data_IF_045184524225
#
_entry.id   IF_045184524225
#
_cell.length_a   1.000
_cell.length_b   1.000
_cell.length_c   1.000
_cell.angle_alpha   90.00
_cell.angle_beta   90.00
_cell.angle_gamma   90.00
#
_symmetry.space_group_name_H-M   'P 1'
#
loop_
_entity.id
_entity.type
_entity.pdbx_description
1 polymer ?
#
# COMPACT_ATOMS: atom_id res chain seq x y z
N UNK A 1 -24.96 -16.48 52.98
CA UNK A 1 -25.09 -16.76 51.13
C UNK A 1 -25.36 -18.21 50.81
N UNK A 2 -26.18 -18.26 49.78
CA UNK A 2 -26.31 -19.74 49.34
C UNK A 2 -24.53 -19.94 48.32
N UNK A 3 -24.24 -20.95 48.23
CA UNK A 3 -23.21 -21.35 47.27
C UNK A 3 -23.30 -21.14 45.75
N UNK A 4 -24.51 -21.16 45.43
CA UNK A 4 -25.04 -20.20 44.20
C UNK A 4 -24.77 -18.73 44.15
N UNK A 5 -25.55 -18.28 45.28
CA UNK A 5 -25.36 -16.58 45.29
C UNK A 5 -23.73 -15.84 45.34
N UNK A 6 -23.08 -16.88 45.72
CA UNK A 6 -21.57 -16.84 45.94
C UNK A 6 -20.75 -16.87 44.14
N UNK A 7 -21.69 -18.06 43.53
CA UNK A 7 -21.38 -18.20 42.48
C UNK A 7 -21.73 -17.12 41.08
N UNK A 8 -23.08 -16.64 41.01
CA UNK A 8 -23.63 -15.43 40.53
C UNK A 8 -22.80 -14.24 40.87
N UNK A 9 -22.40 -13.94 41.95
CA UNK A 9 -21.52 -12.71 42.83
C UNK A 9 -20.09 -12.57 41.76
N UNK A 10 -19.29 -13.83 41.76
CA UNK A 10 -18.35 -13.74 41.12
C UNK A 10 -18.07 -13.61 39.92
N UNK A 11 -19.14 -14.33 39.57
CA UNK A 11 -19.80 -14.56 37.61
C UNK A 11 -19.74 -12.84 37.48
N UNK A 12 -20.75 -11.94 38.06
CA UNK A 12 -21.15 -10.56 38.02
C UNK A 12 -19.80 -9.37 38.16
N UNK A 13 -18.75 -10.30 38.39
CA UNK A 13 -17.74 -9.17 38.86
C UNK A 13 -16.92 -9.69 38.01
N UNK A 14 -16.73 -10.68 37.28
CA UNK A 14 -16.02 -11.23 36.12
C UNK A 14 -16.45 -10.26 34.90
N UNK A 15 -17.85 -10.58 34.75
CA UNK A 15 -18.35 -9.32 33.71
C UNK A 15 -18.35 -7.90 33.48
N UNK A 16 -18.38 -7.46 34.75
CA UNK A 16 -17.95 -5.69 34.83
C UNK A 16 -16.58 -5.82 34.47
N UNK A 17 -15.84 -6.72 35.17
CA UNK A 17 -14.43 -6.28 35.16
C UNK A 17 -13.86 -6.42 33.70
N UNK A 18 -14.96 -7.44 33.05
CA UNK A 18 -14.59 -7.59 30.88
C UNK A 18 -14.29 -6.30 30.66
N UNK A 19 -15.70 -5.67 31.12
CA UNK A 19 -16.91 -4.64 30.14
C UNK A 19 -16.13 -3.69 30.64
N UNK A 20 -15.16 -3.58 31.88
CA UNK A 20 -14.73 -1.78 32.16
C UNK A 20 -12.92 -2.26 31.35
N UNK A 21 -12.59 -3.28 31.11
CA UNK A 21 -11.34 -3.45 30.34
C UNK A 21 -11.69 -3.26 28.98
N UNK A 22 -12.67 -3.52 28.36
CA UNK A 22 -13.02 -3.24 27.01
C UNK A 22 -13.54 -1.84 26.69
N UNK A 23 -14.18 -1.31 27.92
CA UNK A 23 -14.27 0.34 27.39
C UNK A 23 -13.04 1.39 27.95
N UNK A 24 -12.02 0.65 28.61
CA UNK A 24 -10.96 1.62 28.64
C UNK A 24 -9.75 1.16 27.25
N UNK A 25 -10.29 0.09 26.73
CA UNK A 25 -9.52 -0.62 25.39
C UNK A 25 -10.22 0.82 24.07
N UNK A 26 -11.38 0.65 24.13
CA UNK A 26 -12.17 1.51 23.30
C UNK A 26 -12.06 3.28 23.50
N UNK A 27 -12.13 3.73 24.45
CA UNK A 27 -11.62 4.98 24.66
C UNK A 27 -10.50 5.07 24.46
N UNK A 28 -9.09 4.77 24.87
CA UNK A 28 -7.84 4.32 24.19
C UNK A 28 -7.50 4.86 23.01
N UNK A 29 -8.23 3.75 22.08
CA UNK A 29 -8.35 3.86 20.81
C UNK A 29 -9.04 4.91 20.04
N UNK A 30 -10.40 5.06 20.79
CA UNK A 30 -10.91 6.65 19.92
C UNK A 30 -10.00 7.66 20.37
N UNK A 31 -9.21 7.71 21.50
CA UNK A 31 -8.17 9.25 21.99
C UNK A 31 -7.24 8.80 21.06
N UNK A 32 -6.81 7.83 20.86
CA UNK A 32 -4.83 7.70 20.05
C UNK A 32 -6.01 7.34 18.99
N UNK A 33 -6.64 7.44 17.92
CA UNK A 33 -7.14 7.63 16.31
C UNK A 33 -6.45 8.54 15.81
N UNK A 34 -5.84 8.37 14.97
CA UNK A 34 -5.25 8.48 13.83
C UNK A 34 -6.38 9.44 12.99
N UNK A 35 -6.26 10.62 12.84
CA UNK A 35 -7.29 11.27 12.20
C UNK A 35 -7.11 12.62 11.31
N UNK A 36 -6.45 12.24 10.07
CA UNK A 36 -5.61 13.12 9.26
C UNK A 36 -6.87 13.74 8.57
N UNK A 37 -5.94 15.17 7.65
CA UNK A 37 -7.01 16.21 7.43
C UNK A 37 -7.35 15.66 6.19
N UNK A 38 -8.11 16.71 4.87
CA UNK A 38 -8.47 15.69 3.68
C UNK A 38 -7.16 16.11 3.14
N UNK A 39 -6.29 17.15 3.11
CA UNK A 39 -5.06 17.12 2.95
C UNK A 39 -3.83 17.85 3.32
N UNK A 40 -2.96 17.01 3.68
CA UNK A 40 -1.74 17.85 4.12
C UNK A 40 -0.22 17.85 3.27
N UNK A 41 0.26 18.48 3.72
CA UNK A 41 1.67 18.70 3.09
C UNK A 41 2.16 17.35 3.69
N UNK A 42 3.13 17.14 3.18
CA UNK A 42 4.20 15.83 3.11
C UNK A 42 5.71 16.43 2.95
N UNK A 43 6.60 16.39 4.11
CA UNK A 43 7.81 16.42 4.04
C UNK A 43 8.74 16.07 3.06
N UNK A 44 9.51 16.50 2.20
CA UNK A 44 10.28 15.71 1.44
C UNK A 44 11.81 16.10 1.86
N UNK A 45 12.20 14.93 2.25
CA UNK A 45 13.91 14.71 2.49
C UNK A 45 14.79 14.79 1.11
N UNK A 46 15.72 15.51 1.29
CA UNK A 46 16.62 16.03 -0.26
C UNK A 46 15.39 17.18 -1.44
N UNK A 47 16.07 17.98 -1.44
CA UNK A 47 15.22 19.28 -1.67
C UNK A 47 16.11 19.56 -3.31
N UNK A 48 16.85 19.34 -3.50
CA UNK A 48 18.34 19.18 -4.91
C UNK A 48 17.96 18.09 -5.59
N UNK A 49 17.53 18.09 -6.87
CA UNK A 49 17.28 16.77 -8.03
C UNK A 49 17.96 17.11 -9.25
N UNK A 50 17.82 16.32 -10.19
CA UNK A 50 17.64 16.61 -11.61
C UNK A 50 15.93 16.96 -12.28
N UNK A 51 15.57 17.80 -13.15
CA UNK A 51 14.53 18.12 -13.91
C UNK A 51 14.33 16.73 -14.74
N UNK A 52 13.01 16.52 -14.88
CA UNK A 52 12.56 15.36 -16.31
C UNK A 52 13.22 15.93 -17.26
N UNK A 53 14.00 15.02 -18.01
CA UNK A 53 14.23 15.53 -19.72
C UNK A 53 13.50 15.26 -20.61
N UNK A 54 12.19 14.62 -20.16
CA UNK A 54 10.98 13.91 -21.06
C UNK A 54 11.09 12.25 -21.11
N UNK A 55 11.84 11.65 -21.01
CA UNK A 55 12.02 10.49 -20.31
C UNK A 55 12.02 10.28 -19.22
N UNK A 56 10.97 9.07 -18.59
CA UNK A 56 11.01 9.27 -17.41
C UNK A 56 10.55 7.64 -16.80
N UNK A 57 10.93 6.90 -16.21
CA UNK A 57 10.83 6.03 -15.74
C UNK A 57 10.39 5.36 -14.28
N UNK A 58 9.26 4.88 -14.31
CA UNK A 58 8.37 4.28 -12.68
C UNK A 58 8.58 3.24 -12.61
N UNK A 59 9.56 2.83 -10.83
CA UNK A 59 8.79 1.24 -10.31
C UNK A 59 7.76 1.51 -9.14
N UNK A 60 6.92 0.35 -9.54
CA UNK A 60 6.01 0.60 -8.45
C UNK A 60 6.10 -0.90 -7.72
N UNK A 61 6.24 -1.06 -6.11
CA UNK A 61 6.98 -2.26 -5.21
C UNK A 61 5.59 -2.71 -4.35
N UNK A 62 4.98 -2.87 -3.76
CA UNK A 62 4.47 -2.69 -2.47
C UNK A 62 5.95 -4.14 -1.85
N UNK A 63 5.94 -3.86 -0.54
CA UNK A 63 6.90 -4.35 0.04
C UNK A 63 6.59 -5.20 0.79
N UNK A 64 5.04 -5.24 1.29
CA UNK A 64 5.00 -6.04 2.34
C UNK A 64 5.11 -5.74 4.08
N UNK A 65 5.64 -4.66 3.86
CA UNK A 65 6.43 -4.20 5.06
C UNK A 65 6.86 -5.08 5.71
N UNK A 66 8.35 -5.34 4.57
CA UNK A 66 9.20 -6.54 4.55
C UNK A 66 8.86 -7.88 5.35
N UNK A 67 7.70 -7.97 5.43
CA UNK A 67 7.09 -9.61 6.47
C UNK A 67 6.18 -10.14 5.79
N UNK A 68 5.93 -10.40 4.39
CA UNK A 68 5.74 -11.40 3.53
C UNK A 68 6.08 -11.63 2.66
N UNK A 69 7.55 -11.84 2.46
CA UNK A 69 8.35 -12.34 1.36
C UNK A 69 7.85 -14.09 1.28
N UNK A 70 8.96 -15.13 0.33
CA UNK A 70 8.64 -16.23 0.05
C UNK A 70 7.61 -17.33 1.50
N UNK A 71 8.49 -17.11 2.63
CA UNK A 71 8.49 -18.25 3.49
C UNK A 71 6.98 -17.41 4.34
N UNK A 72 6.25 -16.57 4.23
CA UNK A 72 5.45 -15.90 4.81
C UNK A 72 4.32 -16.23 4.74
N UNK A 73 3.17 -16.26 5.24
CA UNK A 73 1.47 -16.24 4.81
C UNK A 73 0.92 -15.25 5.86
N UNK A 74 0.01 -15.13 5.53
CA UNK A 74 -1.18 -13.92 6.30
C UNK A 74 -2.40 -14.04 6.60
N UNK A 75 -2.59 -13.82 7.88
CA UNK A 75 -3.94 -14.59 8.88
C UNK A 75 -5.07 -14.08 8.19
N UNK A 76 -5.30 -12.52 7.28
CA UNK A 76 -6.31 -12.42 6.77
C UNK A 76 -6.82 -12.83 5.67
N UNK A 77 -5.63 -13.63 4.97
CA UNK A 77 -5.80 -13.81 3.11
C UNK A 77 -5.81 -16.05 3.73
N UNK A 78 -6.16 -16.05 4.92
CA UNK A 78 -6.68 -17.52 4.82
C UNK A 78 -4.89 -18.45 5.65
N UNK A 79 -4.08 -17.81 5.67
CA UNK A 79 -2.94 -18.19 6.77
C UNK A 79 -3.14 -18.06 8.12
N UNK A 80 -2.02 -18.03 8.50
CA UNK A 80 -2.11 -18.01 10.06
C UNK A 80 -0.97 -16.73 11.23
N UNK A 81 -0.37 -16.41 9.85
CA UNK A 81 0.89 -15.41 10.87
C UNK A 81 0.22 -13.69 10.96
N UNK A 82 0.76 -13.38 12.00
CA UNK A 82 0.23 -11.64 12.06
C UNK A 82 1.56 -11.16 11.86
N UNK A 83 3.04 -11.66 11.66
CA UNK A 83 4.49 -11.18 11.79
C UNK A 83 5.05 -12.28 11.46
N UNK A 84 6.56 -11.83 10.64
CA UNK A 84 7.59 -12.58 10.83
C UNK A 84 7.45 -13.06 12.29
N UNK A 85 8.44 -14.37 12.21
CA UNK A 85 8.64 -14.91 13.40
C UNK A 85 9.70 -14.45 13.89
N UNK A 86 10.88 -13.84 13.04
CA UNK A 86 12.09 -13.22 13.86
C UNK A 86 12.89 -12.25 12.70
N UNK A 87 13.48 -11.34 13.52
CA UNK A 87 13.45 -10.15 12.99
C UNK A 87 14.41 -10.26 11.58
N UNK A 88 15.21 -11.37 11.52
CA UNK A 88 16.31 -11.72 10.74
C UNK A 88 15.59 -11.43 9.26
N UNK A 89 14.29 -12.18 9.53
CA UNK A 89 13.77 -12.14 8.59
C UNK A 89 12.97 -11.17 7.53
N UNK A 90 12.65 -9.71 8.29
CA UNK A 90 12.22 -8.70 8.04
C UNK A 90 13.46 -8.11 7.02
N UNK A 91 14.78 -8.48 7.94
CA UNK A 91 16.06 -7.58 7.29
C UNK A 91 16.47 -8.04 6.34
N UNK A 92 16.14 -9.40 6.19
CA UNK A 92 16.58 -10.45 4.80
C UNK A 92 15.99 -9.91 3.40
N UNK A 93 14.36 -9.75 4.23
CA UNK A 93 13.60 -9.19 2.60
C UNK A 93 13.91 -7.56 2.18
N UNK A 94 13.87 -6.84 3.37
CA UNK A 94 14.08 -5.91 3.56
C UNK A 94 15.55 -5.40 2.27
N UNK A 95 16.69 -6.24 2.63
CA UNK A 95 17.80 -5.99 1.90
C UNK A 95 17.68 -6.75 0.69
N UNK A 96 16.92 -7.48 0.43
CA UNK A 96 16.60 -8.28 -0.88
C UNK A 96 15.83 -7.01 -1.51
N UNK A 97 14.68 -6.48 -1.46
CA UNK A 97 13.95 -5.78 -2.06
C UNK A 97 14.69 -4.43 -2.48
N UNK A 98 15.96 -3.65 -1.32
CA UNK A 98 16.97 -2.94 -1.39
C UNK A 98 17.59 -3.06 -2.80
N UNK A 99 18.08 -4.60 -2.56
CA UNK A 99 19.33 -4.62 -3.71
C UNK A 99 18.35 -4.34 -5.46
N UNK A 100 17.26 -5.15 -4.74
CA UNK A 100 15.76 -5.17 -6.83
C UNK A 100 15.99 -3.66 -6.85
N UNK A 101 16.11 -2.51 -6.05
CA UNK A 101 15.76 -1.37 -6.11
C UNK A 101 17.06 -0.57 -6.82
N UNK A 102 18.17 -1.32 -6.61
CA UNK A 102 19.60 -0.87 -7.28
C UNK A 102 19.79 -1.36 -8.02
N UNK A 103 19.31 -2.44 -8.84
CA UNK A 103 19.46 -2.94 -10.10
C UNK A 103 18.61 -2.71 -10.95
N UNK A 104 17.58 -2.16 -10.45
CA UNK A 104 16.78 -1.86 -11.45
C UNK A 104 16.07 -0.09 -11.24
N UNK A 105 17.57 0.81 -12.29
CA UNK A 105 17.56 1.81 -11.73
C UNK A 105 15.79 2.51 -12.28
N UNK A 106 14.88 3.71 -11.58
CA UNK A 106 13.97 4.04 -12.00
C UNK A 106 14.30 5.58 -11.66
N UNK A 107 13.71 6.77 -12.10
CA UNK A 107 13.46 7.80 -11.68
C UNK A 107 13.03 8.30 -10.54
N UNK A 108 11.84 7.79 -10.29
CA UNK A 108 10.81 7.26 -9.61
C UNK A 108 10.76 6.13 -8.46
N UNK A 109 10.35 5.80 -7.66
CA UNK A 109 9.89 4.80 -7.07
C UNK A 109 8.78 5.11 -5.82
N UNK A 110 7.53 4.60 -6.47
CA UNK A 110 6.32 4.11 -5.50
C UNK A 110 6.18 3.03 -4.65
N UNK A 111 6.48 2.85 -3.20
CA UNK A 111 6.49 1.90 -2.56
C UNK A 111 5.25 2.31 -1.68
N UNK A 112 4.70 0.66 -1.56
CA UNK A 112 3.35 0.45 -0.52
C UNK A 112 3.93 -0.43 0.38
N UNK A 113 2.91 0.13 1.88
CA UNK A 113 3.45 -0.77 2.95
C UNK A 113 4.89 -0.51 3.72
N UNK A 114 5.39 0.35 3.30
CA UNK A 114 6.58 0.87 4.10
C UNK A 114 6.63 1.38 5.65
N UNK A 115 6.73 0.31 6.39
CA UNK A 115 6.36 0.51 7.48
C UNK A 115 7.76 1.41 8.35
N UNK A 116 7.82 2.34 9.62
CA UNK A 116 8.59 3.46 9.64
C UNK A 116 9.02 2.62 11.52
N UNK A 117 7.91 2.57 12.35
CA UNK A 117 7.95 2.30 13.61
C UNK A 117 6.45 1.24 13.52
N UNK A 118 6.74 0.01 13.06
CA UNK A 118 5.48 -0.82 13.18
C UNK A 118 6.08 -1.76 14.36
N UNK A 119 5.58 -2.83 14.87
CA UNK A 119 5.55 -4.22 15.62
C UNK A 119 5.58 -4.82 14.90
N UNK A 120 4.90 -5.03 13.92
CA UNK A 120 4.88 -6.23 13.16
C UNK A 120 6.13 -6.30 12.03
N UNK A 121 7.25 -5.26 11.60
CA UNK A 121 8.17 -5.24 11.42
C UNK A 121 9.40 -4.71 12.27
N UNK A 122 9.48 -5.31 13.68
CA UNK A 122 10.40 -5.16 14.72
C UNK A 122 10.98 -3.70 14.62
N UNK A 123 10.06 -2.81 14.44
CA UNK A 123 10.37 -1.42 14.79
C UNK A 123 10.96 -0.52 13.93
N UNK A 124 11.53 -1.66 12.50
CA UNK A 124 12.96 -1.23 11.44
C UNK A 124 12.01 0.12 10.76
N UNK A 125 12.79 0.82 10.79
CA UNK A 125 12.45 1.91 9.52
C UNK A 125 13.23 2.24 8.47
N UNK A 126 11.99 1.19 7.16
CA UNK A 126 12.48 0.66 6.46
C UNK A 126 12.25 1.72 4.84
N UNK A 127 11.44 3.23 5.85
CA UNK A 127 11.42 3.94 4.69
C UNK A 127 12.86 5.22 4.36
N UNK A 128 13.23 4.87 6.20
CA UNK A 128 15.22 5.92 5.81
C UNK A 128 15.64 4.85 5.81
N UNK A 129 15.91 3.22 5.45
CA UNK A 129 17.06 2.55 5.19
C UNK A 129 16.69 2.22 3.38
N UNK A 130 15.52 2.56 2.73
CA UNK A 130 15.58 2.87 1.60
C UNK A 130 15.98 3.82 0.68
N UNK A 131 15.58 4.99 1.27
CA UNK A 131 15.85 6.07 0.70
C UNK A 131 18.06 6.57 1.24
N UNK A 132 17.88 6.02 2.43
CA UNK A 132 19.36 6.01 2.28
C UNK A 132 20.11 5.13 1.53
N UNK A 133 19.97 3.69 1.38
CA UNK A 133 20.50 2.86 -0.02
C UNK A 133 20.38 3.54 -0.99
N UNK A 134 19.02 4.06 -1.36
CA UNK A 134 18.86 4.86 -2.83
C UNK A 134 19.94 6.03 -2.79
N UNK A 135 19.60 6.74 -2.04
CA UNK A 135 20.40 8.01 -1.88
C UNK A 135 19.50 9.09 -2.98
N UNK A 136 17.93 8.53 -2.78
CA UNK A 136 17.01 9.59 -3.59
C UNK A 136 16.26 10.61 -2.91
N UNK A 137 15.60 11.47 -3.24
CA UNK A 137 14.98 12.16 -2.56
C UNK A 137 13.68 11.44 -1.69
N UNK A 138 12.75 11.81 -0.40
CA UNK A 138 11.71 11.01 -0.08
C UNK A 138 11.22 11.38 0.35
N UNK A 139 9.70 11.25 0.36
CA UNK A 139 8.53 11.57 0.59
C UNK A 139 7.84 10.49 1.14
N UNK A 140 7.47 10.62 2.58
CA UNK A 140 6.64 9.58 2.92
C UNK A 140 5.21 10.15 3.89
N UNK A 141 4.04 9.16 3.24
CA UNK A 141 2.45 9.93 3.54
C UNK A 141 1.92 8.57 4.81
N UNK A 142 2.14 8.69 5.71
CA UNK A 142 1.12 7.51 6.44
C UNK A 142 -0.44 6.83 6.23
N UNK A 143 -0.69 5.83 5.79
CA UNK A 143 -1.79 5.44 5.84
C UNK A 143 -2.34 4.46 6.35
N UNK A 144 -1.58 4.02 7.33
CA UNK A 144 -1.68 2.98 8.84
C UNK A 144 -0.56 3.68 9.97
N UNK A 145 -1.92 4.26 10.26
CA UNK A 145 -1.11 4.97 11.63
C UNK A 145 -1.94 4.74 13.02
N UNK A 146 -1.79 3.89 13.67
CA UNK A 146 -2.56 2.74 14.82
C UNK A 146 -1.62 3.42 16.31
N UNK A 147 -2.30 3.48 17.11
CA UNK A 147 -0.94 3.26 18.48
C UNK A 147 -1.33 2.16 18.96
N UNK A 148 -2.09 1.07 18.62
CA UNK A 148 -2.68 -0.40 18.87
C UNK A 148 -3.61 -0.58 18.14
N UNK A 149 -3.55 -1.99 17.95
CA UNK A 149 -4.21 -2.80 17.00
C UNK A 149 -4.26 -4.38 17.37
N UNK A 150 -5.64 -4.01 18.40
CA UNK A 150 -6.08 -5.38 19.33
C UNK A 150 -6.16 -6.64 18.60
N UNK A 151 -5.74 -6.81 17.47
CA UNK A 151 -6.43 -8.06 16.15
C UNK A 151 -5.28 -8.69 15.67
N UNK A 152 -5.31 -9.70 15.03
CA UNK A 152 -5.51 -10.92 15.89
C UNK A 152 -5.04 -11.72 17.28
N UNK A 153 -5.11 -12.33 17.77
CA UNK A 153 -3.71 -12.97 18.62
C UNK A 153 -3.38 -13.81 18.30
N UNK A 154 -1.88 -13.38 18.31
CA UNK A 154 -1.24 -12.33 18.66
C UNK A 154 -1.46 -11.17 18.60
N UNK A 155 -1.60 -10.12 19.29
CA UNK A 155 -1.65 -8.82 18.68
C UNK A 155 -0.65 -8.18 17.34
N UNK A 156 -1.52 -7.77 16.61
CA UNK A 156 -0.93 -6.56 15.79
C UNK A 156 0.48 -5.62 16.44
N UNK A 157 -0.41 -4.45 17.51
CA UNK A 157 0.14 -3.96 18.29
C UNK A 157 -0.08 -2.60 17.22
N UNK A 158 1.24 -2.03 17.73
CA UNK A 158 1.85 -0.09 16.90
C UNK A 158 1.90 -0.65 15.61
N UNK A 159 1.23 0.13 14.82
CA UNK A 159 1.48 0.16 13.32
C UNK A 159 1.63 1.39 12.78
N UNK A 160 3.13 2.04 12.53
CA UNK A 160 3.09 3.24 11.49
C UNK A 160 4.28 2.84 10.23
N UNK A 161 3.22 3.03 9.45
CA UNK A 161 3.47 3.04 7.69
C UNK A 161 2.63 3.58 6.91
N UNK A 162 2.89 3.61 5.72
CA UNK A 162 2.43 4.26 4.65
C UNK A 162 3.09 4.06 3.12
N UNK A 163 2.93 5.13 1.94
CA UNK A 163 3.63 5.30 1.19
C UNK A 163 4.67 5.71 1.35
N UNK A 164 5.66 5.50 0.50
CA UNK A 164 6.68 5.95 0.12
C UNK A 164 7.00 6.62 -1.21
N UNK A 165 7.49 8.04 -1.55
CA UNK A 165 8.01 7.80 -3.42
C UNK A 165 9.50 8.11 -2.85
N UNK A 166 10.37 7.71 -3.19
CA UNK A 166 11.68 7.69 -3.76
C UNK A 166 11.93 8.06 -5.44
N UNK A 167 12.96 9.34 -5.60
CA UNK A 167 12.63 10.25 -6.76
C UNK A 167 13.98 10.86 -6.79
N UNK A 168 14.77 10.92 -8.09
CA UNK A 168 16.12 11.38 -8.11
C UNK A 168 15.41 13.35 -8.73
N UNK A 169 14.17 13.59 -8.84
CA UNK A 169 14.02 14.37 -9.48
C UNK A 169 13.62 15.66 -7.86
N UNK A 170 14.17 16.50 -8.43
CA UNK A 170 13.66 17.86 -7.17
C UNK A 170 12.60 18.20 -7.46
N UNK A 171 11.80 17.67 -5.88
CA UNK A 171 10.02 17.94 -5.44
C UNK A 171 10.05 19.08 -5.18
N UNK A 172 8.99 19.64 -6.10
CA UNK A 172 8.62 21.47 -5.18
C UNK A 172 7.81 21.40 -3.92
N UNK A 173 6.82 20.40 -4.38
CA UNK A 173 5.80 20.25 -2.83
C UNK A 173 5.54 18.83 -2.98
N UNK A 174 5.47 17.90 -1.77
CA UNK A 174 4.52 16.77 -1.78
C UNK A 174 3.10 16.76 -0.58
N UNK A 175 2.53 16.25 -1.13
CA UNK A 175 1.09 15.95 -0.50
C UNK A 175 0.62 14.73 -0.03
N UNK A 176 -0.15 14.62 1.01
CA UNK A 176 -1.25 13.54 1.22
C UNK A 176 -2.45 13.88 1.14
N UNK A 177 -3.24 13.18 0.02
CA UNK A 177 -4.70 13.51 -0.18
C UNK A 177 -5.36 12.15 0.45
N UNK A 178 -6.14 12.71 1.39
CA UNK A 178 -7.08 11.55 2.11
C UNK A 178 -8.32 11.04 0.82
N UNK A 179 -8.36 9.42 0.93
CA UNK A 179 -9.23 8.70 0.35
C UNK A 179 -10.16 8.09 1.48
N UNK A 180 -11.42 8.24 0.99
CA UNK A 180 -12.44 7.49 1.97
C UNK A 180 -12.11 6.35 2.59
N UNK A 181 -12.71 6.18 4.24
CA UNK A 181 -12.89 5.57 5.06
C UNK A 181 -13.68 5.07 4.96
N UNK A 182 -14.14 3.07 4.53
CA UNK A 182 -15.29 2.50 4.36
C UNK A 182 -15.53 1.90 6.40
N UNK A 183 -14.50 1.71 7.02
CA UNK A 183 -14.52 1.59 8.40
C UNK A 183 -15.40 2.46 9.54
N UNK A 184 -16.29 1.68 10.17
CA UNK A 184 -16.95 2.84 11.16
C UNK A 184 -16.09 2.25 12.55
N UNK A 185 -16.31 3.25 13.04
CA UNK A 185 -16.38 3.23 14.72
C UNK A 185 -17.03 1.85 15.35
N UNK A 186 -16.15 1.13 16.37
CA UNK A 186 -15.37 1.12 16.71
C UNK A 186 -13.75 0.92 15.48
N UNK A 187 -13.77 -0.10 14.66
CA UNK A 187 -13.29 -0.28 13.61
C UNK A 187 -12.26 0.61 13.37
N UNK A 188 -12.57 1.78 12.51
CA UNK A 188 -11.97 2.95 12.21
C UNK A 188 -10.93 3.56 13.22
N UNK A 189 -10.78 3.24 14.59
CA UNK A 189 -10.02 4.06 15.38
C UNK A 189 -8.20 3.22 14.85
N UNK A 190 -8.41 1.78 14.54
CA UNK A 190 -7.52 1.36 14.64
C UNK A 190 -6.70 0.67 13.00
N UNK A 191 -7.41 1.08 11.91
CA UNK A 191 -7.25 0.72 11.26
C UNK A 191 -7.08 1.71 9.87
N UNK A 192 -6.68 1.46 8.33
CA UNK A 192 -6.15 2.06 7.57
C UNK A 192 -6.67 3.49 7.13
N UNK A 193 -6.25 4.45 6.99
CA UNK A 193 -6.80 5.80 6.42
C UNK A 193 -6.14 5.95 5.22
N UNK A 194 -6.65 5.08 4.11
CA UNK A 194 -5.79 5.06 2.89
C UNK A 194 -5.71 6.50 2.16
N UNK A 195 -5.16 6.78 1.27
CA UNK A 195 -4.20 8.63 0.71
C UNK A 195 -4.04 7.95 -0.45
N UNK A 196 -3.51 9.10 -1.13
CA UNK A 196 -2.64 9.36 -2.14
C UNK A 196 -1.64 10.29 -2.27
N UNK A 197 -0.47 9.40 -2.28
CA UNK A 197 0.70 10.49 -2.35
C UNK A 197 1.36 11.33 -3.31
N UNK A 198 1.31 12.57 -3.36
CA UNK A 198 1.54 13.14 -4.99
C UNK A 198 2.67 13.79 -4.61
N UNK A 199 3.81 13.24 -5.28
CA UNK A 199 4.81 14.70 -5.51
C UNK A 199 4.56 15.54 -6.68
N UNK A 200 5.12 16.68 -6.76
CA UNK A 200 4.99 17.57 -7.77
C UNK A 200 6.27 17.94 -8.33
N UNK A 201 6.98 17.95 -9.57
CA UNK A 201 7.95 17.94 -10.24
C UNK A 201 7.84 18.67 -11.33
N UNK A 202 8.41 19.93 -11.17
CA UNK A 202 8.69 21.00 -12.21
C UNK A 202 9.05 20.45 -13.56
N UNK A 203 8.55 20.87 -14.57
CA UNK A 203 8.69 20.38 -16.22
C UNK A 203 8.15 21.38 -16.72
N UNK A 204 9.03 22.36 -17.63
CA UNK A 204 8.53 23.12 -19.12
C UNK A 204 7.68 23.71 -18.58
N UNK A 205 7.53 24.32 -17.58
CA UNK A 205 6.13 25.55 -16.97
C UNK A 205 4.95 24.41 -16.82
N UNK A 206 5.11 23.51 -16.59
CA UNK A 206 3.88 22.37 -16.14
C UNK A 206 4.56 21.82 -14.84
N UNK A 207 3.80 20.65 -14.37
CA UNK A 207 4.24 19.41 -13.52
C UNK A 207 4.12 18.15 -13.51
N UNK A 208 4.95 17.31 -14.06
CA UNK A 208 5.09 16.01 -13.91
C UNK A 208 4.23 15.60 -12.04
N UNK A 209 3.10 15.20 -12.05
CA UNK A 209 2.27 14.85 -11.22
C UNK A 209 2.51 13.63 -10.74
N UNK A 210 3.50 12.97 -9.73
CA UNK A 210 3.57 11.40 -9.35
C UNK A 210 2.81 10.84 -8.62
N UNK A 211 2.33 10.06 -8.73
CA UNK A 211 0.69 9.82 -7.73
C UNK A 211 1.10 8.34 -7.08
N UNK A 212 1.70 7.79 -5.93
CA UNK A 212 1.58 7.00 -5.28
C UNK A 212 -0.09 6.58 -4.46
N UNK A 213 -0.23 5.12 -4.78
CA UNK A 213 -1.48 4.73 -4.39
C UNK A 213 -1.26 3.38 -3.74
N UNK A 214 -2.31 3.17 -2.89
CA UNK A 214 -2.71 1.90 -2.45
C UNK A 214 -4.27 2.43 -2.27
N UNK A 215 -4.72 1.32 -2.87
CA UNK A 215 -6.34 1.54 -2.85
C UNK A 215 -6.72 0.05 -1.39
N UNK A 216 -8.12 0.16 -1.31
CA UNK A 216 -8.92 -0.49 0.11
C UNK A 216 -9.09 -2.31 -0.78
N UNK A 217 -8.55 -2.82 0.33
CA UNK A 217 -8.34 -4.43 -0.15
C UNK A 217 -9.81 -5.09 0.40
N UNK A 218 -9.99 -4.64 1.69
CA UNK A 218 -11.46 -5.41 2.91
C UNK A 218 -12.33 -5.31 3.00
N UNK A 219 -12.74 -4.34 2.46
CA UNK A 219 -14.26 -3.47 2.13
C UNK A 219 -15.28 -4.66 1.53
N UNK A 220 -16.50 -4.51 1.42
CA UNK A 220 -17.27 -5.06 1.22
C UNK A 220 -17.48 -4.33 -0.81
N UNK A 221 -16.48 -3.58 -1.05
CA UNK A 221 -16.61 -3.37 -2.55
C UNK A 221 -16.63 -1.51 -2.80
N UNK A 222 -17.73 -1.07 -1.82
CA UNK A 222 -18.52 0.12 -1.76
C UNK A 222 -17.08 1.66 -1.71
N UNK A 223 -16.72 0.77 -0.78
CA UNK A 223 -14.94 1.42 -0.09
C UNK A 223 -14.02 1.79 -1.24
N UNK A 224 -13.71 0.35 -2.24
CA UNK A 224 -13.27 0.52 -3.00
C UNK A 224 -13.48 1.53 -4.23
N UNK A 225 -14.80 1.41 -4.74
CA UNK A 225 -15.26 2.47 -5.61
C UNK A 225 -15.27 3.67 -5.82
N UNK A 226 -15.41 3.75 -4.06
CA UNK A 226 -15.20 5.40 -3.57
C UNK A 226 -13.94 6.36 -3.65
N UNK A 227 -13.23 5.06 -3.22
CA UNK A 227 -11.46 5.82 -4.04
C UNK A 227 -10.93 5.65 -5.16
N UNK A 228 -11.58 5.19 -5.80
CA UNK A 228 -11.00 4.92 -7.80
C UNK A 228 -11.76 5.85 -7.94
N UNK A 229 -13.52 6.66 -7.59
CA UNK A 229 -13.39 7.45 -8.06
C UNK A 229 -13.05 8.64 -7.72
N UNK A 230 -12.65 8.95 -6.91
CA UNK A 230 -11.92 10.09 -6.14
C UNK A 230 -10.40 9.91 -7.17
N UNK A 231 -9.77 8.95 -6.90
CA UNK A 231 -8.77 9.27 -7.54
C UNK A 231 -8.41 9.61 -9.21
N UNK A 232 -9.92 9.26 -9.89
CA UNK A 232 -9.94 9.40 -10.97
C UNK A 232 -10.28 11.06 -10.88
N UNK A 233 -11.23 11.54 -10.33
CA UNK A 233 -11.59 12.88 -10.25
C UNK A 233 -9.96 13.82 -10.19
N UNK A 234 -9.23 13.12 -9.12
CA UNK A 234 -8.25 14.36 -8.44
C UNK A 234 -7.17 13.63 -9.93
N UNK A 235 -7.23 13.14 -10.81
CA UNK A 235 -5.97 12.77 -11.67
C UNK A 235 -6.83 13.27 -12.91
N UNK A 236 -7.57 13.69 -13.11
CA UNK A 236 -8.52 13.96 -14.45
C UNK A 236 -8.14 15.91 -13.90
N UNK A 237 -8.65 16.53 -12.92
CA UNK A 237 -8.86 17.66 -12.55
C UNK A 237 -6.79 17.89 -12.69
N UNK A 238 -5.70 17.23 -12.38
CA UNK A 238 -4.57 17.51 -12.72
C UNK A 238 -4.11 17.72 -14.11
N UNK A 239 -4.76 16.81 -14.84
CA UNK A 239 -4.32 16.54 -16.21
C UNK A 239 -4.91 18.46 -16.98
N UNK A 240 -6.54 18.77 -16.29
CA UNK A 240 -6.89 20.05 -17.22
C UNK A 240 -6.48 20.86 -16.43
N UNK A 241 -5.36 21.25 -15.40
CA UNK A 241 -4.63 22.30 -15.25
C UNK A 241 -3.70 21.90 -16.33
N UNK A 242 -3.60 21.00 -17.33
CA UNK A 242 -1.94 20.84 -18.48
C UNK A 242 -1.17 19.77 -17.90
N UNK A 243 -0.90 19.34 -16.73
CA UNK A 243 -0.28 19.01 -15.73
C UNK A 243 0.18 17.31 -16.60
N UNK A 244 1.35 16.60 -16.76
CA UNK A 244 1.81 15.62 -17.32
C UNK A 244 1.43 14.56 -15.68
N UNK A 245 0.75 13.48 -15.82
CA UNK A 245 0.17 12.69 -14.69
C UNK A 245 0.84 11.02 -14.76
N UNK A 246 1.37 10.51 -13.77
CA UNK A 246 1.46 9.49 -13.45
C UNK A 246 1.10 8.74 -12.12
N UNK A 247 0.01 8.10 -12.34
CA UNK A 247 -0.45 7.48 -10.88
C UNK A 247 0.05 5.98 -11.32
N UNK A 248 0.02 5.45 -9.93
CA UNK A 248 0.93 3.91 -9.74
C UNK A 248 0.52 3.41 -8.54
N UNK A 249 0.78 2.49 -8.33
CA UNK A 249 0.82 1.10 -7.05
C UNK A 249 -0.39 0.37 -6.75
N UNK A 250 -0.38 -0.06 -5.74
CA UNK A 250 -1.46 -1.41 -5.75
C UNK A 250 -2.97 -1.01 -5.73
N UNK A 251 -3.34 -1.53 -6.65
CA UNK A 251 -5.32 -1.18 -6.35
C UNK A 251 -5.78 -1.73 -6.08
N UNK A 252 -5.68 -3.06 -5.55
CA UNK A 252 -6.06 -4.03 -4.85
C UNK A 252 -7.39 -4.54 -5.81
N UNK A 253 -7.64 -3.85 -7.30
CA UNK A 253 -8.26 -4.57 -8.31
C UNK A 253 -7.45 -4.95 -9.22
N UNK A 254 -8.36 -6.30 -9.96
CA UNK A 254 -7.68 -6.45 -11.39
C UNK A 254 -7.86 -5.48 -12.52
N UNK A 255 -7.06 -5.44 -13.73
CA UNK A 255 -7.35 -4.48 -14.32
C UNK A 255 -8.35 -4.77 -15.40
N UNK A 256 -9.33 -4.24 -16.22
CA UNK A 256 -10.19 -4.90 -16.93
C UNK A 256 -9.16 -5.00 -18.49
N UNK A 257 -9.83 -5.90 -19.38
CA UNK A 257 -9.52 -6.39 -20.20
C UNK A 257 -7.87 -6.91 -20.99
N UNK A 258 -7.33 -7.93 -19.42
CA UNK A 258 -6.76 -8.23 -19.71
C UNK A 258 -6.34 -9.85 -18.82
N UNK A 259 -5.78 -10.61 -19.00
CA UNK A 259 -5.96 -12.05 -18.96
C UNK A 259 -5.89 -12.24 -17.18
N UNK A 260 -6.68 -12.75 -16.78
CA UNK A 260 -6.69 -13.13 -14.95
C UNK A 260 -6.29 -14.54 -15.29
N UNK A 261 -5.37 -14.79 -13.93
CA UNK A 261 -4.98 -15.85 -13.20
C UNK A 261 -6.49 -16.82 -12.93
N UNK A 262 -5.99 -18.17 -12.87
CA UNK A 262 -7.23 -18.60 -13.23
C UNK A 262 -7.91 -18.77 -11.06
N UNK A 263 -8.96 -19.14 -11.20
CA UNK A 263 -9.51 -19.33 -9.32
C UNK A 263 -9.31 -20.29 -8.97
N UNK A 264 -8.20 -20.55 -7.95
CA UNK A 264 -7.77 -21.49 -7.21
C UNK A 264 -8.40 -21.54 -5.83
N UNK A 265 -8.10 -20.45 -5.13
CA UNK A 265 -8.93 -19.90 -3.89
C UNK A 265 -9.95 -19.40 -4.26
N UNK A 266 -11.56 -20.16 -3.67
CA UNK A 266 -12.57 -18.66 -3.85
C UNK A 266 -13.09 -18.69 -2.15
N UNK A 267 -12.39 -19.12 -1.14
CA UNK A 267 -12.51 -18.90 0.38
C UNK A 267 -12.29 -17.80 0.73
N UNK A 268 -10.82 -17.17 0.45
CA UNK A 268 -10.35 -16.23 1.01
C UNK A 268 -10.19 -15.08 0.40
N UNK A 269 -9.41 -13.68 0.37
CA UNK A 269 -9.36 -12.88 -0.07
C UNK A 269 -9.61 -12.71 -1.51
N UNK A 270 -9.94 -11.79 -2.59
CA UNK A 270 -9.79 -12.06 -3.97
C UNK A 270 -9.90 -10.22 -3.94
N UNK A 271 -9.27 -9.75 -4.93
CA UNK A 271 -9.32 -8.68 -5.50
C UNK A 271 -10.63 -8.19 -5.78
N UNK A 272 -11.29 -6.65 -6.08
CA UNK A 272 -12.07 -6.23 -6.51
C UNK A 272 -11.58 -6.35 -8.67
N UNK A 273 -12.39 -5.54 -9.33
CA UNK A 273 -12.76 -5.62 -10.71
C UNK A 273 -12.44 -3.81 -10.74
N UNK A 274 -11.32 -2.95 -11.35
CA UNK A 274 -11.89 -1.88 -12.16
C UNK A 274 -12.67 -1.85 -13.17
N UNK A 275 -13.55 -0.35 -13.06
CA UNK A 275 -14.27 -0.12 -14.47
C UNK A 275 -13.63 -0.23 -15.86
N UNK A 276 -14.02 -0.53 -16.52
CA UNK A 276 -13.30 -0.90 -17.45
C UNK A 276 -13.96 1.03 -18.39
N UNK A 277 -15.34 1.19 -18.19
CA UNK A 277 -15.67 2.81 -18.33
C UNK A 277 -15.05 3.82 -17.62
N UNK A 278 -13.90 3.59 -16.47
CA UNK A 278 -13.47 4.69 -15.69
C UNK A 278 -12.77 5.71 -16.30
N UNK A 279 -11.87 5.16 -17.21
CA UNK A 279 -10.94 6.50 -17.68
C UNK A 279 -11.60 6.78 -18.83
N UNK A 280 -11.45 8.50 -19.00
CA UNK A 280 -11.85 9.32 -19.68
C UNK A 280 -10.82 9.00 -21.61
N UNK A 281 -11.62 9.67 -22.47
CA UNK A 281 -10.76 9.28 -23.60
C UNK A 281 -9.01 10.16 -23.59
N UNK A 282 -8.60 8.98 -24.46
CA UNK A 282 -6.78 9.09 -23.97
C UNK A 282 -6.18 8.90 -22.78
N UNK A 283 -6.96 8.70 -21.71
CA UNK A 283 -6.25 7.82 -20.45
C UNK A 283 -6.02 6.31 -20.81
N UNK A 284 -5.29 5.54 -20.55
CA UNK A 284 -4.78 4.21 -20.10
C UNK A 284 -4.16 3.51 -19.09
N UNK A 285 -4.75 2.60 -18.86
CA UNK A 285 -3.54 1.81 -17.93
C UNK A 285 -2.72 1.33 -18.78
N UNK A 286 -1.66 1.20 -17.59
CA UNK A 286 0.01 0.79 -18.17
C UNK A 286 0.12 -0.62 -17.19
N UNK A 287 0.04 -2.14 -18.26
CA UNK A 287 -0.62 -3.05 -16.78
C UNK A 287 0.54 -4.20 -17.84
N UNK A 288 1.06 -4.78 -17.10
CA UNK A 288 1.56 -6.33 -17.57
C UNK A 288 1.29 -7.46 -17.12
N UNK A 289 0.75 -7.89 -17.89
CA UNK A 289 -0.17 -9.28 -17.72
C UNK A 289 0.45 -10.54 -17.45
N UNK A 290 2.01 -10.18 -18.15
CA UNK A 290 2.71 -11.98 -18.24
C UNK A 290 3.59 -13.06 -17.10
N UNK A 291 3.33 -11.54 -16.53
CA UNK A 291 4.00 -12.22 -14.76
C UNK A 291 2.77 -11.70 -13.88
N UNK A 292 2.51 -12.31 -13.29
CA UNK A 292 1.83 -11.85 -11.77
C UNK A 292 1.99 -10.47 -10.96
N UNK A 293 1.67 -9.82 -10.59
CA UNK A 293 1.87 -8.48 -9.37
C UNK A 293 1.63 -9.40 -8.17
N UNK A 294 1.11 -10.48 -7.76
CA UNK A 294 0.61 -10.39 -6.33
C UNK A 294 0.16 -12.28 -6.55
N UNK A 295 0.53 -12.53 -5.30
CA UNK A 295 -0.02 -13.46 -4.69
C UNK A 295 -0.90 -13.98 -3.19
N UNK A 296 -1.99 -14.56 -3.49
CA UNK A 296 -2.70 -14.84 -2.15
C UNK A 296 -1.51 -15.42 -1.01
N UNK A 297 -1.54 -15.12 0.07
CA UNK A 297 -1.24 -15.10 1.56
C UNK A 297 -2.03 -16.65 2.64
N UNK A 298 -1.95 -17.35 1.57
CA UNK A 298 -3.21 -18.45 2.37
C UNK A 298 -1.76 -19.41 2.93
N UNK A 299 -0.61 -19.56 2.61
CA UNK A 299 0.61 -20.34 2.90
C UNK A 299 1.85 -19.46 2.54
N UNK A 300 3.06 -20.24 2.63
CA UNK A 300 4.44 -19.71 2.44
C UNK A 300 4.11 -20.52 0.80
N UNK A 301 4.79 -20.00 -0.14
CA UNK A 301 5.39 -19.82 -1.75
C UNK A 301 6.44 -20.93 -1.68
N UNK A 302 5.69 -22.08 -2.32
CA UNK A 302 6.53 -23.07 -2.19
C UNK A 302 6.97 -22.93 -4.25
N UNK A 303 6.96 -21.87 -4.86
CA UNK A 303 7.61 -21.57 -6.29
C UNK A 303 6.71 -22.36 -7.21
N UNK A 304 5.43 -22.88 -7.01
CA UNK A 304 4.27 -23.83 -7.59
C UNK A 304 3.16 -22.91 -7.67
N UNK A 305 2.98 -22.49 -8.88
CA UNK A 305 2.35 -21.22 -9.49
C UNK A 305 0.43 -21.93 -9.54
N UNK A 306 0.59 -23.22 -10.17
CA UNK A 306 -0.16 -23.56 -10.46
C UNK A 306 -1.53 -24.33 -8.98
N UNK A 307 -0.69 -24.36 -8.03
CA UNK A 307 -1.07 -24.53 -6.44
C UNK A 307 -1.14 -22.74 -6.14
N UNK A 308 -0.76 -21.92 -6.67
CA UNK A 308 -0.56 -20.83 -5.67
C UNK A 308 -1.80 -19.97 -6.52
N UNK A 309 -2.65 -19.34 -5.64
CA UNK A 309 -3.75 -17.71 -6.48
C UNK A 309 -3.11 -16.80 -6.70
N UNK A 310 -2.75 -16.22 -7.30
CA UNK A 310 -2.19 -15.33 -8.31
C UNK A 310 -2.94 -13.96 -9.02
N UNK A 311 -2.57 -13.06 -8.81
CA UNK A 311 -3.05 -11.77 -9.03
C UNK A 311 -2.61 -10.52 -10.13
N UNK A 312 -2.88 -9.91 -10.63
CA UNK A 312 -2.15 -8.57 -11.59
C UNK A 312 -3.34 -7.35 -10.99
N UNK A 313 -2.61 -6.78 -10.05
CA UNK A 313 -3.31 -6.19 -9.43
C UNK A 313 -2.44 -4.54 -8.97
N UNK A 314 -1.17 -4.53 -9.49
CA UNK A 314 -0.36 -3.68 -9.76
C UNK A 314 0.19 -3.03 -11.08
N UNK A 315 0.13 -1.85 -10.96
CA UNK A 315 0.53 -1.26 -12.41
C UNK A 315 -0.02 0.53 -12.32
N UNK A 316 -0.08 1.18 -13.58
CA UNK A 316 -0.54 2.82 -13.56
C UNK A 316 -1.63 3.00 -14.37
N UNK A 317 -2.08 4.51 -13.90
CA UNK A 317 -2.73 4.96 -14.90
C UNK A 317 -1.88 6.32 -15.25
N UNK A 318 -2.01 6.48 -16.96
CA UNK A 318 -1.07 7.67 -17.56
C UNK A 318 -2.21 8.73 -17.91
N UNK A 319 -1.84 9.83 -18.21
CA UNK A 319 -3.00 10.66 -18.64
C UNK A 319 -2.36 11.04 -20.07
N UNK A 320 -3.63 11.76 -21.32
CA UNK A 320 -3.12 11.53 -22.46
C UNK A 320 -1.79 12.08 -22.91
N UNK A 321 -1.21 12.73 -22.44
CA UNK A 321 0.28 13.66 -22.55
C UNK A 321 1.25 12.36 -22.25
N UNK A 322 1.32 11.73 -21.84
CA UNK A 322 2.26 10.91 -21.24
C UNK A 322 2.16 9.10 -22.14
N UNK A 323 3.12 9.43 -22.78
CA UNK A 323 3.13 8.19 -23.72
C UNK A 323 4.15 6.98 -23.21
N UNK A 324 2.95 5.79 -23.30
CA UNK A 324 3.89 4.60 -22.81
C UNK A 324 4.74 3.71 -24.07
N UNK A 325 6.42 3.90 -23.30
CA UNK A 325 7.04 3.21 -24.03
C UNK A 325 6.86 1.00 -23.64
N UNK A 326 7.14 1.36 -22.45
CA UNK A 326 6.93 -0.29 -21.79
C UNK A 326 6.42 -0.01 -20.31
N UNK A 327 5.96 -1.24 -19.84
CA UNK A 327 5.55 -1.53 -19.15
C UNK A 327 6.29 -3.10 -18.96
N UNK A 328 6.42 -3.10 -17.50
CA UNK A 328 6.77 -4.65 -17.14
C UNK A 328 7.14 -5.04 -15.61
N UNK A 329 6.52 -6.41 -15.94
CA UNK A 329 6.78 -6.53 -14.56
C UNK A 329 7.90 -7.96 -14.12
N UNK A 330 8.75 -7.10 -12.76
CA UNK A 330 10.02 -7.86 -12.79
C UNK A 330 9.53 -9.41 -11.79
N UNK A 331 9.31 -10.23 -12.61
CA UNK A 331 9.42 -11.80 -11.74
C UNK A 331 10.29 -11.82 -10.87
N UNK A 332 10.05 -11.50 -9.92
CA UNK A 332 11.22 -12.10 -8.38
C UNK A 332 10.67 -13.72 -7.65
N UNK A 333 9.81 -13.81 -8.21
CA UNK A 333 9.69 -15.41 -7.66
C UNK A 333 9.09 -15.39 -6.27
N UNK A 334 8.46 -14.06 -6.30
CA UNK A 334 7.97 -13.61 -4.72
C UNK A 334 8.98 -13.59 -3.51
N UNK A 335 10.45 -13.65 -3.67
CA UNK A 335 11.08 -14.06 -2.68
C UNK A 335 10.97 -13.21 -1.46
N UNK A 336 11.25 -11.98 -1.73
CA UNK A 336 11.06 -11.06 -0.47
C UNK A 336 9.56 -10.32 -0.09
N UNK A 337 9.11 -10.40 -1.32
CA UNK A 337 7.13 -9.56 -0.75
C UNK A 337 6.13 -10.77 -1.49
N UNK A 338 4.76 -10.59 -1.16
CA UNK A 338 3.74 -11.09 -1.57
C UNK A 338 3.41 -10.03 -3.35
N UNK A 339 4.27 -9.27 -3.11
CA UNK A 339 4.19 -8.46 -4.55
C UNK A 339 5.44 -8.33 -5.25
N UNK A 340 5.49 -8.91 -6.63
CA UNK A 340 6.20 -8.59 -7.90
C UNK A 340 6.47 -6.73 -7.95
N UNK A 341 8.09 -6.15 -8.28
CA UNK A 341 7.68 -4.74 -8.80
C UNK A 341 7.21 -4.90 -10.23
N UNK A 342 6.83 -3.36 -10.87
CA UNK A 342 6.40 -3.20 -11.99
C UNK A 342 7.12 -2.02 -12.55
N UNK A 343 7.73 -1.94 -13.72
CA UNK A 343 8.60 -0.99 -14.16
C UNK A 343 7.87 -0.82 -15.34
N UNK A 344 7.84 1.13 -15.50
CA UNK A 344 7.05 1.77 -16.40
C UNK A 344 8.18 2.45 -17.00
N UNK A 345 8.41 2.83 -18.32
CA UNK A 345 8.52 3.47 -19.15
C UNK A 345 7.90 4.47 -19.62
N UNK A 346 8.00 5.64 -20.27
CA UNK A 346 7.15 6.19 -20.64
C UNK A 346 8.10 7.66 -20.94
N UNK A 347 7.21 8.66 -22.27
CA UNK A 347 8.26 9.51 -22.50
C UNK A 347 6.33 10.82 -22.41
N UNK A 348 7.38 11.90 -21.77
CA UNK A 348 6.41 13.52 -21.59
C UNK A 348 6.44 14.37 -23.08
N UNK A 349 4.80 14.40 -23.26
CA UNK A 349 4.23 15.09 -24.55
C UNK A 349 3.78 16.34 -24.68
#
# INVERSE_FOLDING_TARGET
>A
MTKAKRVLRVIGIILAVIVALIAVLLIFLTVTEYKPGPVEEVAVTGTSGKLPDGHVRVLTCNIGYAGLGKNQDFFMDGGSMVRPAEKTDVETNLQGIGNTLLENPADAVFVQEADVDSHRSYNIDEAEYLAGLTGKNAALAYNFKAAFVPYPIPMIGKVEGGLLTLTDYGVESASRVALPVPFKWPVSTCNLKRCLLVCRVPYEGRELVLVNLHLEAYDDGEGKIAQTNMLMDFLTEEYEKGNYVIAGGDFNQTFPDIAQYPAIDTENWAPGVLDADMLPEGWQFAVDASSPTCRLLSGPYTGDREQTQLYVIDGFILSPNVFLNSVQTLDLDFEYADHNPVMLDVELQ
#
